data_IF_093065826006
#
_entry.id   IF_093065826006
#
_cell.length_a   1.000
_cell.length_b   1.000
_cell.length_c   1.000
_cell.angle_alpha   90.00
_cell.angle_beta   90.00
_cell.angle_gamma   90.00
#
_symmetry.space_group_name_H-M   'P 1'
#
loop_
_entity.id
_entity.type
_entity.pdbx_description
1 polymer ?
#
# COMPACT_ATOMS: atom_id res chain seq x y z
N UNK A 1 -11.96 6.37 10.91
CA UNK A 1 -13.17 6.24 10.18
C UNK A 1 -12.86 5.97 8.61
N UNK A 2 -12.29 5.06 7.59
CA UNK A 2 -13.38 4.07 8.18
C UNK A 2 -13.26 2.16 7.18
N UNK A 3 -12.85 1.81 8.51
CA UNK A 3 -12.70 0.20 8.02
C UNK A 3 -13.78 -0.36 7.25
N UNK A 4 -13.88 -0.44 5.53
CA UNK A 4 -14.82 -0.91 5.29
C UNK A 4 -14.68 -2.75 4.85
N UNK A 5 -13.84 -3.09 5.81
CA UNK A 5 -13.58 -4.66 5.49
C UNK A 5 -12.17 -4.20 6.66
N UNK A 6 -11.45 -5.50 7.54
CA UNK A 6 -10.54 -5.91 8.24
C UNK A 6 -9.39 -5.06 7.90
N UNK A 7 -9.01 -4.18 7.26
CA UNK A 7 -8.06 -3.78 6.11
C UNK A 7 -8.25 -2.20 7.00
N UNK A 8 -6.79 -2.31 7.29
CA UNK A 8 -6.05 -0.85 8.17
C UNK A 8 -5.71 0.15 7.11
N UNK A 9 -5.34 1.12 6.62
CA UNK A 9 -4.57 1.71 5.19
C UNK A 9 -3.73 3.16 5.76
N UNK A 10 -3.15 2.79 5.98
CA UNK A 10 -2.21 4.24 6.40
C UNK A 10 -0.67 4.55 5.32
N UNK A 11 -0.86 5.71 5.36
CA UNK A 11 -0.32 6.57 4.21
C UNK A 11 0.42 7.48 4.77
N UNK A 12 2.07 7.73 4.18
CA UNK A 12 3.16 8.64 4.56
C UNK A 12 2.98 9.21 2.77
N UNK A 13 3.39 10.59 3.21
CA UNK A 13 3.51 11.64 2.16
C UNK A 13 4.53 11.86 2.22
N UNK A 14 5.53 11.66 1.15
CA UNK A 14 7.53 12.22 1.33
C UNK A 14 7.31 13.29 0.48
N UNK A 15 8.19 14.53 1.08
CA UNK A 15 8.89 15.38 -0.06
C UNK A 15 9.61 14.69 -0.68
N UNK A 16 9.97 14.53 -2.15
CA UNK A 16 11.09 14.49 -2.96
C UNK A 16 12.41 14.85 -2.30
N UNK A 17 12.37 16.06 -2.38
CA UNK A 17 13.89 16.85 -2.27
C UNK A 17 13.80 16.53 -0.56
N UNK A 18 13.30 15.89 0.32
CA UNK A 18 13.55 15.91 2.02
C UNK A 18 14.03 14.75 2.26
N UNK A 19 13.61 13.49 1.85
CA UNK A 19 14.17 12.34 2.21
C UNK A 19 15.63 11.84 0.70
N UNK A 20 15.86 11.01 1.33
CA UNK A 20 17.17 10.35 0.11
C UNK A 20 16.40 8.89 0.05
N UNK A 21 15.47 9.38 -0.69
CA UNK A 21 14.56 8.27 -1.22
C UNK A 21 14.98 7.92 -2.82
N UNK A 22 15.35 7.29 -3.22
CA UNK A 22 15.25 7.18 -4.96
C UNK A 22 14.12 6.60 -5.27
N UNK A 23 13.39 7.67 -6.26
CA UNK A 23 12.44 7.45 -7.12
C UNK A 23 12.04 5.87 -7.58
N UNK A 24 11.21 4.84 -7.92
CA UNK A 24 11.06 3.56 -8.51
C UNK A 24 11.29 4.68 -10.07
N UNK A 25 12.00 3.62 -10.74
CA UNK A 25 12.44 4.19 -12.15
C UNK A 25 11.11 3.67 -12.85
N UNK A 26 10.82 2.36 -12.39
CA UNK A 26 10.06 1.55 -13.17
C UNK A 26 8.86 1.20 -11.98
N UNK A 27 7.25 1.43 -12.21
CA UNK A 27 6.26 1.07 -11.73
C UNK A 27 5.19 0.31 -12.27
N UNK A 28 6.33 -0.94 -12.92
CA UNK A 28 5.23 -2.48 -13.04
C UNK A 28 4.98 -3.31 -12.11
N UNK A 29 4.79 -3.23 -10.91
CA UNK A 29 3.98 -3.76 -9.82
C UNK A 29 2.85 -3.26 -10.07
N UNK A 30 2.07 -4.70 -10.00
CA UNK A 30 0.45 -4.46 -10.04
C UNK A 30 -0.28 -4.81 -8.60
N UNK A 31 -0.93 -3.58 -8.19
CA UNK A 31 -1.06 -3.94 -6.84
C UNK A 31 -2.26 -4.65 -6.67
N UNK A 32 -2.51 -5.45 -5.53
CA UNK A 32 -3.66 -6.39 -5.72
C UNK A 32 -5.01 -6.12 -5.56
N UNK A 33 -6.18 -6.32 -5.86
CA UNK A 33 -6.95 -5.70 -5.96
C UNK A 33 -7.74 -5.18 -4.91
N UNK A 34 -7.70 -5.94 -3.77
CA UNK A 34 -8.10 -5.69 -2.18
C UNK A 34 -7.47 -3.88 -1.88
N UNK A 35 -6.14 -4.08 -2.43
CA UNK A 35 -6.22 -2.07 -2.59
C UNK A 35 -5.91 -0.96 -3.36
N UNK A 36 -6.45 -1.59 -4.29
CA UNK A 36 -6.82 -0.54 -5.56
C UNK A 36 -7.96 0.16 -4.84
N UNK A 37 -8.53 -0.11 -4.20
CA UNK A 37 -9.96 0.72 -4.05
C UNK A 37 -9.32 2.06 -2.93
N UNK A 38 -8.64 1.88 -1.81
CA UNK A 38 -8.36 2.62 -0.79
C UNK A 38 -7.38 3.34 -1.36
N UNK A 39 -6.69 3.10 -2.83
CA UNK A 39 -5.65 3.98 -3.05
C UNK A 39 -6.45 4.60 -4.18
N UNK A 40 -6.93 4.10 -4.75
CA UNK A 40 -7.81 5.01 -5.68
C UNK A 40 -8.64 6.54 -4.95
N UNK A 41 -9.00 6.17 -3.90
CA UNK A 41 -9.56 7.20 -2.73
C UNK A 41 -9.10 7.72 -2.43
N UNK A 42 -7.88 7.38 -2.42
CA UNK A 42 -6.69 8.19 -1.56
C UNK A 42 -6.44 9.64 -2.68
N UNK A 43 -6.10 8.60 -3.89
CA UNK A 43 -5.61 9.86 -4.73
C UNK A 43 -6.45 10.84 -5.49
N UNK A 44 -7.78 10.18 -5.50
CA UNK A 44 -9.11 11.16 -5.27
C UNK A 44 -9.02 12.65 -4.52
N UNK A 45 -8.77 12.19 -3.28
CA UNK A 45 -8.76 13.01 -2.03
C UNK A 45 -7.53 13.80 -2.31
N UNK A 46 -6.21 13.33 -2.43
CA UNK A 46 -5.35 14.43 -2.72
C UNK A 46 -5.28 15.12 -3.43
N UNK A 47 -5.51 14.71 -4.86
CA UNK A 47 -5.24 15.31 -5.59
C UNK A 47 -6.45 16.66 -6.07
N UNK A 48 -7.84 16.47 -4.86
CA UNK A 48 -8.57 17.60 -4.81
C UNK A 48 -7.69 18.85 -3.61
N UNK A 49 -7.46 17.73 -3.16
CA UNK A 49 -6.60 19.21 -2.04
C UNK A 49 -5.49 19.87 -2.36
N UNK A 50 -4.54 18.81 -3.10
CA UNK A 50 -3.21 19.58 -3.62
C UNK A 50 -3.12 19.23 -4.87
N UNK A 51 -3.53 20.25 -6.09
CA UNK A 51 -3.71 20.43 -7.34
C UNK A 51 -2.23 21.08 -7.48
N UNK A 52 -1.84 20.40 -9.25
CA UNK A 52 -0.55 20.06 -9.36
C UNK A 52 0.36 19.47 -9.24
N UNK A 53 0.21 18.49 -8.14
CA UNK A 53 1.25 17.41 -7.50
C UNK A 53 0.83 16.67 -7.98
N UNK A 54 2.28 15.55 -8.58
CA UNK A 54 1.95 13.61 -9.23
C UNK A 54 2.35 13.00 -7.80
N UNK A 55 1.52 12.00 -7.47
CA UNK A 55 1.60 11.03 -6.46
C UNK A 55 2.91 10.21 -6.88
N UNK A 56 3.63 9.62 -6.61
CA UNK A 56 4.98 8.32 -6.97
C UNK A 56 4.67 7.39 -5.54
N UNK A 57 4.31 6.52 -6.08
CA UNK A 57 3.53 4.83 -5.01
C UNK A 57 5.02 4.54 -4.87
N UNK A 58 5.81 3.96 -3.41
CA UNK A 58 6.93 3.83 -3.22
C UNK A 58 6.54 2.12 -2.28
N UNK A 59 6.48 1.27 -2.97
CA UNK A 59 6.03 -0.05 -2.48
C UNK A 59 7.11 -0.75 -1.80
N UNK A 60 8.20 -0.41 -2.40
CA UNK A 60 9.54 -1.04 -1.94
C UNK A 60 10.28 -0.69 -0.41
N UNK A 61 9.26 0.49 0.05
CA UNK A 61 9.20 1.24 1.16
C UNK A 61 7.60 1.04 2.50
N UNK A 62 7.02 0.16 1.65
CA UNK A 62 6.08 -0.21 2.13
C UNK A 62 5.79 -1.39 2.83
N UNK A 63 5.38 -1.67 3.97
CA UNK A 63 4.92 -2.77 4.51
C UNK A 63 3.48 -3.45 5.17
N UNK A 64 3.08 -4.07 5.16
CA UNK A 64 1.55 -4.69 5.41
C UNK A 64 1.59 -5.91 6.56
N UNK A 65 0.30 -5.67 7.26
CA UNK A 65 0.19 -7.14 8.12
C UNK A 65 -0.89 -7.51 7.64
N UNK A 66 -0.60 -8.74 7.47
CA UNK A 66 -1.72 -10.24 7.35
C UNK A 66 -1.99 -10.98 8.07
N UNK A 67 -3.32 -11.38 8.45
CA UNK A 67 -3.61 -12.56 9.38
C UNK A 67 -3.85 -13.74 8.79
N UNK A 68 -3.22 -14.80 8.75
CA UNK A 68 -2.74 -15.98 8.26
C UNK A 68 -4.13 -17.19 9.29
N UNK A 69 -5.02 -17.69 8.59
CA UNK A 69 -5.99 -18.40 9.38
C UNK A 69 -5.92 -19.85 8.96
N UNK A 70 -5.21 -20.47 8.26
CA UNK A 70 -4.89 -21.57 7.40
C UNK A 70 -3.94 -23.07 8.17
N UNK A 71 -3.50 -22.07 9.63
CA UNK A 71 -2.58 -22.85 10.54
C UNK A 71 -3.70 -22.97 11.89
N UNK A 72 -2.97 -23.96 12.73
CA UNK A 72 -3.97 -24.19 13.86
C UNK A 72 -3.98 -23.49 14.87
N UNK A 73 -2.99 -22.38 14.33
CA UNK A 73 -3.46 -20.75 15.09
C UNK A 73 -3.52 -19.88 14.07
N UNK A 74 -4.04 -18.29 14.42
CA UNK A 74 -3.68 -17.19 14.04
C UNK A 74 -2.83 -16.64 14.21
N UNK A 75 -1.89 -16.25 12.93
CA UNK A 75 -0.57 -15.44 13.39
C UNK A 75 -0.85 -13.81 12.10
N UNK A 76 -0.21 -13.47 13.09
CA UNK A 76 0.44 -12.31 12.27
C UNK A 76 1.38 -11.87 11.77
N UNK A 77 1.50 -11.62 10.33
CA UNK A 77 2.89 -11.50 9.64
C UNK A 77 2.97 -10.54 9.17
N UNK A 78 4.04 -9.71 9.95
CA UNK A 78 4.45 -8.15 8.90
C UNK A 78 5.12 -8.44 7.78
N UNK A 79 5.07 -7.86 6.63
CA UNK A 79 5.97 -8.49 5.82
C UNK A 79 6.24 -7.14 4.12
N UNK A 80 7.31 -7.19 3.73
CA UNK A 80 6.75 -6.00 2.39
C UNK A 80 6.14 -6.01 1.39
N UNK A 81 5.28 -4.81 1.04
CA UNK A 81 4.22 -4.80 0.02
C UNK A 81 4.33 -6.23 -0.99
N UNK A 82 5.68 -6.37 -1.46
CA UNK A 82 5.76 -7.29 -3.00
C UNK A 82 5.20 -8.37 -2.61
N UNK A 83 5.80 -9.22 -1.41
CA UNK A 83 5.56 -10.33 -0.42
C UNK A 83 4.34 -10.24 -0.51
N UNK A 84 3.78 -9.66 0.18
CA UNK A 84 2.63 -9.42 0.32
C UNK A 84 1.27 -10.05 -0.89
N UNK A 85 1.64 -9.32 -1.38
CA UNK A 85 0.93 -9.08 -3.16
C UNK A 85 1.41 -10.37 -4.12
N UNK A 86 2.23 -11.25 -3.99
CA UNK A 86 2.35 -12.20 -4.22
C UNK A 86 1.87 -13.42 -3.40
N UNK A 87 1.86 -13.71 -2.14
CA UNK A 87 0.88 -14.36 -1.14
C UNK A 87 -0.73 -14.19 -1.78
N UNK A 88 -1.08 -13.04 -1.76
CA UNK A 88 -2.82 -12.98 -1.90
C UNK A 88 -2.95 -13.37 -3.38
N UNK A 89 -2.14 -13.80 -3.92
CA UNK A 89 -2.55 -14.71 -5.64
C UNK A 89 -2.83 -16.30 -5.12
N UNK A 90 -2.71 -16.70 -4.10
CA UNK A 90 -2.46 -18.22 -3.75
C UNK A 90 -3.63 -18.02 -2.75
N UNK A 91 -4.50 -16.99 -2.43
CA UNK A 91 -5.85 -16.86 -1.65
C UNK A 91 -7.37 -17.64 -2.28
#
# INVERSE_FOLDING_TARGET
MTSLIGLDFNIYVLQANSWPVSQPTTNTFILPHLLEKPLHLFEAFYGKKYSGRKLCWMYNLSNAEIRMTHLDRSYFVTMGTYQMAILLQFN
#
